data_IF_714985888858
#
_entry.id   IF_714985888858
#
_cell.length_a   1.000
_cell.length_b   1.000
_cell.length_c   1.000
_cell.angle_alpha   90.00
_cell.angle_beta   90.00
_cell.angle_gamma   90.00
#
_symmetry.space_group_name_H-M   'P 1'
#
loop_
_entity.id
_entity.type
_entity.pdbx_description
1 polymer ?
#
# COMPACT_ATOMS: atom_id res chain seq x y z
N UNK A 1 1.90 18.34 -18.23
CA UNK A 1 0.61 17.39 -18.77
C UNK A 1 -0.65 17.61 -17.09
N UNK A 2 -1.57 18.11 -18.68
CA UNK A 2 -2.71 18.26 -17.69
C UNK A 2 -3.10 16.94 -17.49
N UNK A 3 -4.68 17.18 -16.42
CA UNK A 3 -5.34 16.35 -15.73
C UNK A 3 -5.91 15.25 -16.86
N UNK A 4 -6.51 16.09 -17.57
CA UNK A 4 -7.10 15.60 -19.27
C UNK A 4 -6.26 14.25 -19.79
N UNK A 5 -5.29 14.79 -20.05
CA UNK A 5 -4.10 14.29 -20.52
C UNK A 5 -3.49 12.51 -20.14
N UNK A 6 -3.47 12.97 -18.87
CA UNK A 6 -2.93 11.68 -17.79
C UNK A 6 -4.41 10.57 -17.43
N UNK A 7 -5.68 11.01 -17.92
CA UNK A 7 -6.34 9.99 -17.62
C UNK A 7 -6.72 9.50 -19.41
N UNK A 8 -6.73 10.10 -20.19
CA UNK A 8 -6.91 9.61 -21.28
C UNK A 8 -5.58 8.38 -21.82
N UNK A 9 -4.29 9.05 -21.49
CA UNK A 9 -3.22 8.01 -21.15
C UNK A 9 -3.02 6.72 -20.51
N UNK A 10 -3.92 7.20 -19.41
CA UNK A 10 -4.07 5.76 -18.09
C UNK A 10 -5.44 4.57 -19.00
N UNK A 11 -6.11 5.46 -19.47
CA UNK A 11 -7.12 4.71 -20.65
C UNK A 11 -6.92 4.14 -21.31
N UNK A 12 -5.97 4.49 -22.11
CA UNK A 12 -5.26 3.70 -23.58
C UNK A 12 -4.55 2.52 -22.72
N UNK A 13 -4.06 2.76 -21.63
CA UNK A 13 -2.76 1.52 -21.21
C UNK A 13 -3.42 0.72 -20.95
N UNK A 14 -4.99 0.96 -20.28
CA UNK A 14 -5.72 -0.01 -19.57
C UNK A 14 -6.27 -0.76 -20.54
N UNK A 15 -6.57 -0.30 -22.04
CA UNK A 15 -7.43 -1.01 -22.96
C UNK A 15 -6.06 -1.96 -23.59
N UNK A 16 -4.95 -1.42 -23.45
CA UNK A 16 -4.12 -2.07 -24.43
C UNK A 16 -3.56 -3.08 -23.53
N UNK A 17 -3.71 -3.21 -22.06
CA UNK A 17 -3.14 -4.22 -21.11
C UNK A 17 -4.54 -5.47 -21.33
N UNK A 18 -5.73 -4.98 -21.59
CA UNK A 18 -7.04 -6.52 -21.61
C UNK A 18 -6.38 -6.94 -22.66
N UNK A 19 -6.12 -6.65 -24.08
CA UNK A 19 -5.89 -7.27 -24.79
C UNK A 19 -4.38 -8.13 -25.02
N UNK A 20 -3.34 -7.63 -24.50
CA UNK A 20 -1.65 -8.09 -24.07
C UNK A 20 -1.41 -7.58 -22.81
N UNK A 21 -1.91 -8.43 -22.17
CA UNK A 21 -1.49 -8.14 -20.08
C UNK A 21 0.18 -8.27 -20.44
N UNK A 22 0.87 -8.42 -20.73
CA UNK A 22 2.45 -8.85 -20.53
C UNK A 22 3.03 -7.88 -21.72
N UNK A 23 2.51 -7.04 -22.14
CA UNK A 23 3.57 -6.35 -22.84
C UNK A 23 4.16 -5.08 -22.13
N UNK A 24 5.56 -5.34 -22.24
CA UNK A 24 6.01 -4.47 -21.11
C UNK A 24 6.84 -3.71 -21.16
N UNK A 25 6.17 -2.46 -22.38
CA UNK A 25 6.28 -1.17 -22.66
C UNK A 25 4.82 -0.50 -21.56
N UNK A 26 3.56 -1.38 -21.71
CA UNK A 26 2.06 -1.18 -21.25
C UNK A 26 2.14 -1.45 -19.51
N UNK A 27 3.17 -2.52 -19.22
CA UNK A 27 3.08 -2.94 -18.20
C UNK A 27 4.33 -1.82 -16.95
N UNK A 28 4.91 -1.35 -18.12
CA UNK A 28 5.93 -0.40 -17.18
C UNK A 28 5.31 0.88 -16.85
N UNK A 29 4.74 1.33 -18.04
CA UNK A 29 4.27 2.79 -18.28
C UNK A 29 3.17 2.93 -17.36
N UNK A 30 2.33 1.86 -17.27
CA UNK A 30 1.24 1.70 -16.41
C UNK A 30 1.98 1.75 -15.19
N UNK A 31 2.33 0.50 -14.44
CA UNK A 31 3.11 0.68 -13.35
C UNK A 31 3.99 1.43 -12.67
N UNK A 32 4.79 2.16 -13.57
CA UNK A 32 4.99 3.63 -13.13
C UNK A 32 4.13 4.79 -12.87
N UNK A 33 3.19 4.91 -13.68
CA UNK A 33 2.35 6.29 -13.17
C UNK A 33 1.71 5.83 -12.04
N UNK A 34 1.50 4.89 -11.59
CA UNK A 34 0.64 4.36 -10.28
C UNK A 34 1.57 4.33 -9.08
N UNK A 35 2.84 3.68 -9.82
CA UNK A 35 3.26 3.92 -8.13
C UNK A 35 4.11 5.31 -7.46
N UNK A 36 4.07 6.44 -8.72
CA UNK A 36 4.88 7.93 -8.35
C UNK A 36 3.12 8.25 -8.14
N UNK A 37 1.85 8.20 -8.69
CA UNK A 37 0.93 8.74 -8.27
C UNK A 37 0.58 8.24 -6.85
N UNK A 38 0.42 7.00 -6.27
CA UNK A 38 0.98 6.54 -5.44
C UNK A 38 1.74 6.99 -3.96
N UNK A 39 2.76 7.19 -4.42
CA UNK A 39 4.58 7.69 -3.07
C UNK A 39 3.54 9.10 -3.59
N UNK A 40 3.37 9.93 -4.62
CA UNK A 40 2.47 11.31 -4.27
C UNK A 40 1.79 11.54 -3.42
N UNK A 41 0.07 10.95 -3.48
CA UNK A 41 -0.91 10.54 -2.59
C UNK A 41 -0.20 10.08 -1.18
N UNK A 42 0.80 9.69 -1.10
CA UNK A 42 1.36 9.24 0.44
C UNK A 42 1.67 10.54 0.77
N UNK A 43 2.93 11.07 0.46
CA UNK A 43 3.14 12.32 0.97
C UNK A 43 2.47 13.65 1.24
N UNK A 44 0.95 13.79 0.54
CA UNK A 44 0.43 14.43 0.53
C UNK A 44 -0.69 14.68 1.72
N UNK A 45 -0.44 13.08 2.44
CA UNK A 45 -1.38 12.55 3.23
C UNK A 45 -2.62 12.18 2.99
N UNK A 46 -2.80 12.06 1.96
CA UNK A 46 -3.78 11.07 1.31
C UNK A 46 -4.10 9.68 1.03
N UNK A 47 -3.91 9.10 1.93
CA UNK A 47 -3.99 7.76 2.51
C UNK A 47 -4.53 6.82 1.64
N UNK A 48 -5.85 6.89 1.24
CA UNK A 48 -7.02 6.37 0.54
C UNK A 48 -6.65 6.02 -0.63
N UNK A 49 -6.32 7.39 -1.70
CA UNK A 49 -5.82 7.80 -2.93
C UNK A 49 -4.57 6.55 -3.03
N UNK A 50 -3.64 6.87 -2.06
CA UNK A 50 -2.28 6.08 -2.20
C UNK A 50 -2.33 4.74 -2.54
N UNK A 51 -3.49 4.53 -1.34
CA UNK A 51 -3.72 2.91 -1.60
C UNK A 51 -4.32 2.05 -3.05
N UNK A 52 -5.01 3.03 -3.61
CA UNK A 52 -5.65 2.79 -4.49
C UNK A 52 -4.93 2.86 -6.05
N UNK A 53 -3.95 3.44 -5.73
CA UNK A 53 -3.33 3.65 -6.61
C UNK A 53 -1.79 2.45 -6.57
N UNK A 54 -1.61 2.10 -5.34
CA UNK A 54 -0.87 0.94 -5.30
C UNK A 54 -1.48 -0.42 -5.81
N UNK A 55 -2.57 -0.97 -5.40
CA UNK A 55 -3.57 -1.41 -5.50
C UNK A 55 -3.76 -1.75 -7.27
N UNK A 56 -3.42 -1.28 -7.93
CA UNK A 56 -3.88 -1.33 -9.70
C UNK A 56 -2.76 -1.72 -9.84
N UNK A 57 -1.42 -1.71 -9.08
CA UNK A 57 0.50 -1.82 -9.67
C UNK A 57 0.13 -3.59 -9.37
N UNK A 58 -0.50 -4.12 -8.53
CA UNK A 58 -0.13 -5.56 -8.40
C UNK A 58 -0.68 -6.76 -9.19
N UNK A 59 -1.77 -6.53 -9.75
CA UNK A 59 -2.27 -7.94 -10.92
C UNK A 59 -1.20 -7.49 -12.47
N UNK A 60 -0.56 -6.43 -12.03
CA UNK A 60 0.71 -6.33 -13.11
C UNK A 60 1.27 -7.56 -13.61
N UNK A 61 2.10 -7.43 -14.45
CA UNK A 61 2.75 -8.75 -14.60
C UNK A 61 4.21 -8.21 -14.43
N UNK A 62 4.86 -8.07 -13.22
CA UNK A 62 6.00 -7.12 -13.40
C UNK A 62 6.47 -7.51 -11.78
N UNK A 63 7.28 -8.39 -11.55
CA UNK A 63 7.21 -8.71 -9.71
C UNK A 63 8.08 -7.13 -9.42
N UNK A 64 8.88 -6.94 -9.98
CA UNK A 64 9.93 -5.47 -8.50
C UNK A 64 8.41 -4.45 -8.67
N UNK A 65 7.80 -4.33 -9.48
CA UNK A 65 6.60 -3.40 -8.97
C UNK A 65 5.63 -3.82 -7.90
N UNK A 66 5.45 -5.21 -8.57
CA UNK A 66 4.34 -5.68 -7.51
C UNK A 66 5.06 -5.36 -6.08
N UNK A 67 6.38 -6.00 -5.69
CA UNK A 67 7.15 -5.85 -4.27
C UNK A 67 6.78 -4.42 -3.62
N UNK A 68 7.10 -3.62 -4.95
CA UNK A 68 7.01 -2.52 -4.72
C UNK A 68 6.08 -1.63 -3.94
N UNK A 69 4.58 -2.20 -4.37
CA UNK A 69 3.66 -1.11 -4.56
C UNK A 69 2.63 -2.74 -2.90
N UNK A 70 2.77 -3.60 -3.28
CA UNK A 70 3.34 -4.51 -1.59
C UNK A 70 3.49 -3.74 -0.56
N UNK A 71 5.16 -3.57 -0.66
CA UNK A 71 5.44 -3.08 0.40
C UNK A 71 4.73 -1.56 0.96
N UNK A 72 4.56 -0.94 -0.20
CA UNK A 72 3.77 0.38 0.35
C UNK A 72 3.08 0.37 0.76
N UNK A 73 2.04 -0.33 0.02
CA UNK A 73 0.54 -0.98 0.84
C UNK A 73 1.04 -0.82 2.88
N UNK A 74 1.89 -2.11 2.52
CA UNK A 74 2.10 -2.72 3.88
C UNK A 74 3.04 -1.41 4.91
N UNK A 75 3.68 -0.63 4.57
CA UNK A 75 3.81 0.67 5.10
C UNK A 75 2.50 1.88 5.48
N UNK A 76 1.90 2.18 4.50
CA UNK A 76 0.77 2.84 4.73
C UNK A 76 -0.07 1.92 5.95
N UNK A 77 -0.66 1.02 5.73
CA UNK A 77 -1.17 0.56 6.78
C UNK A 77 -0.83 0.11 8.32
N UNK A 78 0.75 0.08 8.10
CA UNK A 78 1.08 -0.09 9.56
C UNK A 78 1.15 1.34 10.09
N UNK A 79 1.19 2.49 9.53
CA UNK A 79 1.35 3.99 9.62
C UNK A 79 0.00 4.07 9.74
N UNK A 80 -0.81 4.10 9.51
CA UNK A 80 -2.57 4.38 9.60
C UNK A 80 -2.88 3.34 10.91
N UNK A 81 -2.34 2.25 10.99
CA UNK A 81 -2.61 1.77 12.55
C UNK A 81 -2.20 2.10 13.70
N UNK A 82 -0.59 2.74 13.58
CA UNK A 82 0.16 3.23 14.53
C UNK A 82 -0.90 4.80 14.52
N UNK A 83 -1.16 5.17 14.03
CA UNK A 83 -1.79 6.80 14.13
C UNK A 83 -3.54 6.65 15.01
N UNK A 84 -3.75 5.50 14.74
CA UNK A 84 -4.76 4.79 14.97
C UNK A 84 -4.80 4.98 16.38
N UNK A 85 -3.71 4.54 17.22
CA UNK A 85 -3.11 4.15 18.34
C UNK A 85 -2.36 5.13 19.13
N UNK A 86 -1.75 6.18 18.38
CA UNK A 86 -1.54 7.38 18.87
C UNK A 86 -2.31 8.45 19.64
N UNK A 87 -3.83 8.37 18.32
CA UNK A 87 -4.90 9.22 18.71
C UNK A 87 -5.98 8.74 19.50
N UNK A 88 -5.70 7.54 19.97
CA UNK A 88 -6.71 6.43 21.13
C UNK A 88 -5.79 6.47 22.46
N UNK A 89 -4.57 6.89 22.70
CA UNK A 89 -3.31 6.45 24.22
C UNK A 89 -4.22 7.25 25.17
N UNK A 90 -5.02 8.35 24.77
CA UNK A 90 -5.45 9.45 25.98
C UNK A 90 -6.49 8.78 26.23
N UNK A 91 -7.40 7.91 25.43
CA UNK A 91 -8.27 7.23 25.97
C UNK A 91 -8.34 6.04 26.31
N UNK A 92 -6.97 5.52 26.69
CA UNK A 92 -6.77 4.32 27.61
C UNK A 92 -7.12 4.34 29.25
N UNK A 93 -7.02 5.48 29.45
CA UNK A 93 -7.87 5.43 31.46
C UNK A 93 -8.98 6.22 31.21
N UNK A 94 -9.66 7.20 30.32
CA UNK A 94 -10.56 8.01 30.31
C UNK A 94 -11.82 7.57 30.20
N UNK A 95 -11.92 6.25 28.94
CA UNK A 95 -12.80 5.40 28.56
C UNK A 95 -12.14 4.15 27.28
N UNK A 96 -12.20 3.35 28.50
CA UNK A 96 -11.38 2.10 28.18
C UNK A 96 -12.59 1.46 27.20
N UNK A 97 -13.90 1.40 26.83
CA UNK A 97 -14.93 0.72 25.67
C UNK A 97 -14.46 1.33 24.65
N UNK A 98 -13.95 2.54 24.51
CA UNK A 98 -13.76 3.71 23.66
C UNK A 98 -12.38 3.50 22.87
N UNK A 99 -11.27 2.90 23.72
CA UNK A 99 -10.03 3.10 23.68
C UNK A 99 -9.98 1.32 23.29
N UNK A 100 -10.56 0.61 23.57
CA UNK A 100 -10.80 -1.14 23.43
C UNK A 100 -10.96 -1.12 21.78
N UNK A 101 -12.27 -0.13 20.97
CA UNK A 101 -12.86 -0.55 20.02
C UNK A 101 -11.66 0.20 18.87
N UNK A 102 -11.26 1.34 19.22
CA UNK A 102 -10.02 1.82 18.19
C UNK A 102 -8.90 1.04 18.62
N UNK A 103 -8.22 0.43 18.87
CA UNK A 103 -7.39 -0.61 19.16
C UNK A 103 -7.38 -1.97 18.13
N UNK A 104 -9.00 -2.03 18.39
CA UNK A 104 -9.44 -3.50 17.52
C UNK A 104 -9.04 -2.74 16.14
N UNK A 105 -9.61 -1.50 15.52
CA UNK A 105 -9.02 -0.91 14.02
C UNK A 105 -8.04 -0.94 13.68
N UNK A 106 -6.64 -0.88 14.99
CA UNK A 106 -5.32 -0.18 14.72
C UNK A 106 -4.69 -1.70 14.38
N UNK A 107 -5.15 -2.80 14.98
CA UNK A 107 -4.95 -4.56 14.97
C UNK A 107 -5.26 -4.86 13.55
N UNK A 108 -6.32 -4.20 13.41
CA UNK A 108 -6.95 -4.47 11.43
C UNK A 108 -6.18 -4.41 10.85
N UNK A 109 -5.74 -3.28 10.80
CA UNK A 109 -4.78 -2.31 9.96
C UNK A 109 -3.24 -3.08 10.22
N UNK A 110 -2.98 -3.43 11.21
CA UNK A 110 -1.87 -4.21 11.38
C UNK A 110 -1.99 -5.64 10.84
N UNK A 111 -2.93 -6.22 10.76
CA UNK A 111 -2.92 -7.38 10.13
C UNK A 111 -2.87 -7.19 8.82
N UNK A 112 -3.58 -6.44 8.08
CA UNK A 112 -3.79 -5.88 6.57
C UNK A 112 -2.04 -5.70 6.03
N UNK A 113 -1.50 -4.96 7.20
CA UNK A 113 0.04 -4.41 6.81
C UNK A 113 0.84 -6.26 6.43
N UNK A 114 0.73 -7.15 7.50
CA UNK A 114 1.84 -8.60 7.47
C UNK A 114 1.16 -8.72 6.62
N UNK A 115 -0.48 -9.22 6.10
CA UNK A 115 -0.58 -10.14 4.73
C UNK A 115 -0.02 -9.27 3.40
N UNK A 116 0.32 -8.02 3.09
CA UNK A 116 0.83 -7.16 1.93
C UNK A 116 2.35 -7.87 2.36
N UNK A 117 2.75 -7.44 3.41
CA UNK A 117 4.31 -7.49 3.74
C UNK A 117 4.77 -9.18 3.22
N UNK A 118 3.77 -10.23 4.07
CA UNK A 118 4.22 -11.66 3.48
C UNK A 118 4.18 -11.97 2.18
N UNK A 119 3.37 -11.28 1.75
CA UNK A 119 3.17 -11.68 0.19
C UNK A 119 4.59 -11.09 -0.64
N UNK A 120 4.55 -9.55 -0.45
CA UNK A 120 5.59 -9.23 -0.62
C UNK A 120 6.93 -9.97 -0.69
N UNK A 121 6.85 -10.57 0.49
CA UNK A 121 7.97 -11.76 0.77
C UNK A 121 8.33 -12.92 0.10
N UNK A 122 7.19 -13.25 -0.31
CA UNK A 122 7.02 -14.55 -0.89
C UNK A 122 7.23 -14.46 -2.42
N UNK A 123 7.00 -12.78 -3.33
CA UNK A 123 7.54 -12.52 -4.65
C UNK A 123 9.10 -12.16 -4.36
N UNK A 124 9.34 -11.57 -3.28
CA UNK A 124 11.14 -10.89 -3.21
C UNK A 124 11.46 -11.30 -2.00
N UNK A 125 11.96 -12.68 -1.90
CA UNK A 125 12.28 -12.92 -0.22
C UNK A 125 13.96 -12.12 -0.11
N UNK A 126 14.50 -11.51 -1.46
CA UNK A 126 15.67 -11.04 -0.80
C UNK A 126 15.44 -9.41 -0.74
N UNK A 127 14.52 -8.79 -0.99
CA UNK A 127 14.02 -7.44 -0.68
C UNK A 127 14.09 -7.19 0.61
N UNK A 128 15.60 -5.91 0.98
CA UNK A 128 15.47 -5.80 1.81
C UNK A 128 15.13 -5.02 2.90
N UNK A 129 14.05 -4.11 2.51
CA UNK A 129 13.04 -3.37 2.64
C UNK A 129 11.74 -3.68 3.60
N UNK A 130 11.73 -5.33 2.81
CA UNK A 130 10.49 -6.22 3.29
C UNK A 130 11.17 -6.98 4.21
N UNK A 131 12.27 -7.42 4.37
CA UNK A 131 12.86 -8.09 5.42
C UNK A 131 12.57 -7.42 6.80
N UNK A 132 12.98 -5.75 6.99
CA UNK A 132 13.13 -5.11 7.68
C UNK A 132 11.44 -4.66 8.02
N UNK A 133 10.89 -4.57 7.51
CA UNK A 133 9.53 -4.51 8.37
C UNK A 133 8.83 -5.08 8.70
N UNK A 134 8.64 -6.76 8.41
CA UNK A 134 8.13 -7.55 8.68
C UNK A 134 8.33 -7.66 10.38
N UNK A 135 9.53 -8.12 10.52
CA UNK A 135 9.67 -7.95 12.17
C UNK A 135 9.12 -6.87 13.25
N UNK A 136 9.46 -5.14 12.68
CA UNK A 136 8.29 -4.38 12.94
C UNK A 136 6.84 -4.83 12.98
N UNK A 137 6.10 -5.20 12.38
CA UNK A 137 4.54 -5.07 12.12
C UNK A 137 4.61 -6.33 13.12
N UNK A 138 4.98 -7.37 12.96
CA UNK A 138 4.65 -8.49 13.73
C UNK A 138 5.31 -8.16 15.17
N UNK A 139 6.19 -7.14 15.50
CA UNK A 139 6.08 -6.57 17.15
C UNK A 139 5.00 -6.06 17.33
N UNK A 140 4.39 -4.83 16.89
CA UNK A 140 3.20 -4.35 17.07
C UNK A 140 1.85 -5.31 17.54
N UNK A 141 1.91 -6.37 17.04
CA UNK A 141 0.70 -7.62 16.62
C UNK A 141 0.74 -8.37 18.35
N UNK A 142 1.84 -8.15 18.97
CA UNK A 142 1.92 -9.17 20.44
C UNK A 142 1.00 -8.68 21.20
#
# INVERSE_FOLDING_TARGET
MCIRDSAEYVATLEEGLKVDPKNKTMVKNYGLHYLKAGLAAQKAGKAEEAEDCFKKVIPLDHKQYKTNALYSLGVLCYNDGANILKKAAPLANSDADKYAAEKEKADGRFKEALDYLEEAAKISPENENVKKMLPQVKAVMK
#
